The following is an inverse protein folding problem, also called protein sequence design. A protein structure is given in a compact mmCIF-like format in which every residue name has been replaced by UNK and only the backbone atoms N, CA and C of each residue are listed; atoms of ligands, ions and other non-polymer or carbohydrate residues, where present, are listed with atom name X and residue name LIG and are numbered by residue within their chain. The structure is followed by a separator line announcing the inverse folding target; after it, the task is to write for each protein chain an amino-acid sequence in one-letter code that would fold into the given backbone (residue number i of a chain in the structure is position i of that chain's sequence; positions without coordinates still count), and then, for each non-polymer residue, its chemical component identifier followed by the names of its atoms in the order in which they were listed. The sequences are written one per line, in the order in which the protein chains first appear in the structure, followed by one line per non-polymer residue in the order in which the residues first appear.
data_IF_944098402205
#
_entry.id   IF_944098402205
#
_cell.length_a   1.000
_cell.length_b   1.000
_cell.length_c   1.000
_cell.angle_alpha   90.00
_cell.angle_beta   90.00
_cell.angle_gamma   90.00
#
_symmetry.space_group_name_H-M   'P 1'
#
loop_
_entity.id
_entity.type
_entity.pdbx_description
1 polymer ?
#
# COMPACT_ATOMS: atom_id res chain seq x y z
N UNK A 1 18.95 27.08 -14.92
CA UNK A 1 19.06 26.45 -13.05
C UNK A 1 18.56 25.31 -13.43
N UNK A 2 19.56 23.79 -13.16
CA UNK A 2 18.61 22.63 -13.34
C UNK A 2 18.40 22.14 -11.88
N UNK A 3 16.86 21.67 -11.74
CA UNK A 3 16.55 20.76 -10.44
C UNK A 3 17.13 19.83 -10.48
N UNK A 4 18.17 19.60 -10.08
CA UNK A 4 18.38 18.31 -9.58
C UNK A 4 17.78 17.09 -8.72
N UNK A 5 16.51 16.90 -9.24
CA UNK A 5 16.13 15.94 -8.39
C UNK A 5 17.45 14.65 -8.54
N UNK A 6 17.41 14.60 -6.89
CA UNK A 6 18.31 13.39 -6.31
C UNK A 6 17.26 12.17 -6.68
N UNK A 7 17.97 11.55 -7.52
CA UNK A 7 17.29 9.91 -7.63
C UNK A 7 17.26 8.93 -6.47
N UNK A 8 17.53 9.34 -5.21
CA UNK A 8 17.33 8.84 -4.13
C UNK A 8 16.17 8.98 -3.38
N UNK A 9 15.11 9.92 -3.64
CA UNK A 9 14.23 10.70 -2.87
C UNK A 9 12.81 9.91 -3.61
N UNK A 10 12.90 8.67 -4.74
CA UNK A 10 11.58 8.52 -5.01
C UNK A 10 11.59 6.72 -4.21
N UNK A 11 11.45 6.51 -2.91
CA UNK A 11 11.07 5.03 -2.40
C UNK A 11 10.22 4.63 -3.97
N UNK A 12 10.74 3.54 -3.95
CA UNK A 12 10.47 2.66 -5.04
C UNK A 12 8.93 1.83 -5.31
N UNK A 13 8.07 2.21 -5.66
CA UNK A 13 6.76 1.97 -5.61
C UNK A 13 7.25 0.97 -6.82
N UNK A 14 7.37 -0.34 -6.14
CA UNK A 14 8.42 -1.21 -7.27
C UNK A 14 7.68 -1.69 -8.26
N UNK A 15 8.43 -1.61 -9.86
CA UNK A 15 7.79 -2.35 -10.85
C UNK A 15 6.93 -3.33 -10.74
N UNK A 16 7.07 -4.45 -9.34
CA UNK A 16 6.01 -5.06 -9.18
C UNK A 16 4.75 -4.90 -8.86
N UNK A 17 4.66 -3.79 -7.94
CA UNK A 17 3.49 -3.14 -7.10
C UNK A 17 2.31 -2.72 -8.37
N UNK A 18 3.45 -1.72 -9.78
CA UNK A 18 3.03 -1.28 -10.60
C UNK A 18 2.24 -2.51 -11.84
N UNK A 19 2.96 -3.61 -11.76
CA UNK A 19 2.22 -5.23 -12.35
C UNK A 19 1.15 -5.63 -11.33
N UNK A 20 1.12 -5.65 -10.17
CA UNK A 20 -0.04 -6.20 -9.43
C UNK A 20 -1.50 -4.87 -9.27
N UNK A 21 -1.23 -3.75 -9.44
CA UNK A 21 -2.36 -2.95 -9.85
C UNK A 21 -2.79 -3.27 -10.88
N UNK A 22 -1.84 -3.43 -12.09
CA UNK A 22 -2.64 -3.21 -13.41
C UNK A 22 -2.94 -4.19 -13.64
N UNK A 23 -2.24 -5.21 -13.39
CA UNK A 23 -2.75 -7.19 -13.53
C UNK A 23 -4.10 -7.24 -12.94
N UNK A 24 -4.24 -7.21 -11.63
CA UNK A 24 -5.27 -7.40 -10.34
C UNK A 24 -6.57 -6.60 -10.29
N UNK A 25 -6.41 -5.22 -10.93
CA UNK A 25 -7.06 -4.41 -10.69
C UNK A 25 -7.32 -3.41 -11.26
N UNK A 26 -6.51 -3.84 -12.72
CA UNK A 26 -7.03 -2.80 -14.44
C UNK A 26 -6.61 -1.44 -13.92
N UNK A 27 -5.62 -0.83 -12.97
CA UNK A 27 -5.60 0.71 -12.85
C UNK A 27 -4.54 0.98 -14.60
N UNK A 28 -5.35 1.77 -14.70
CA UNK A 28 -3.80 2.50 -15.78
C UNK A 28 -3.17 3.27 -15.36
N UNK A 29 -3.23 4.10 -14.48
CA UNK A 29 -2.32 4.89 -13.36
C UNK A 29 -1.98 4.34 -11.94
N UNK A 30 -0.87 4.52 -11.19
CA UNK A 30 -1.04 4.26 -10.04
C UNK A 30 -1.22 5.05 -9.08
N UNK A 31 -1.97 3.92 -7.84
CA UNK A 31 -2.28 4.54 -6.80
C UNK A 31 -1.40 6.07 -6.20
N UNK A 32 -2.25 6.75 -5.30
CA UNK A 32 -0.96 7.78 -4.84
C UNK A 32 -0.95 6.79 -3.15
N UNK A 33 0.00 7.29 -2.40
CA UNK A 33 0.21 6.75 -1.04
C UNK A 33 -0.56 6.98 -0.58
N UNK A 34 -1.96 8.16 -0.47
CA UNK A 34 -2.72 8.35 -0.25
C UNK A 34 -4.24 7.55 -0.28
N UNK A 35 -4.13 7.46 -1.23
CA UNK A 35 -5.23 6.41 -1.78
C UNK A 35 -5.19 5.09 -1.40
N UNK A 36 -3.30 4.68 -1.48
CA UNK A 36 -3.24 3.10 -0.65
C UNK A 36 -3.56 3.27 0.96
N UNK A 37 -3.23 4.32 1.61
CA UNK A 37 -3.14 4.75 2.33
C UNK A 37 -5.34 4.28 3.46
N UNK A 38 -5.85 5.37 2.60
CA UNK A 38 -7.52 5.14 2.68
C UNK A 38 -8.21 3.44 2.25
N UNK A 39 -7.50 2.99 1.17
CA UNK A 39 -7.87 1.98 0.97
C UNK A 39 -7.46 0.30 1.75
N UNK A 40 -6.35 0.73 2.43
CA UNK A 40 -5.75 -0.68 3.62
C UNK A 40 -6.75 -0.14 4.73
N UNK A 41 -7.41 1.13 5.35
CA UNK A 41 -8.09 1.16 6.51
C UNK A 41 -9.35 1.00 5.87
N UNK A 42 -9.51 0.95 4.58
CA UNK A 42 -11.22 0.43 4.39
C UNK A 42 -10.97 -1.24 4.36
N UNK A 43 -10.13 -1.52 4.07
CA UNK A 43 -9.69 -3.25 3.82
C UNK A 43 -10.11 -3.83 5.68
N UNK A 44 -9.16 -2.98 6.07
CA UNK A 44 -9.11 -3.43 7.83
C UNK A 44 -10.71 -3.26 8.71
N UNK A 45 -11.41 -2.45 8.34
CA UNK A 45 -12.52 -1.95 9.07
C UNK A 45 -13.72 -2.93 8.04
N UNK A 46 -13.12 -3.62 7.16
CA UNK A 46 -14.26 -4.35 6.19
C UNK A 46 -13.71 -5.93 7.17
N UNK A 47 -12.80 -6.26 7.13
CA UNK A 47 -12.25 -7.72 7.39
C UNK A 47 -12.97 -7.44 8.88
N UNK A 48 -12.73 -6.54 9.97
CA UNK A 48 -13.05 -6.55 10.86
C UNK A 48 -14.64 -6.30 11.38
N UNK A 49 -15.35 -6.56 10.84
CA UNK A 49 -16.68 -6.37 10.59
C UNK A 49 -17.60 -7.05 11.02
N UNK A 50 -17.08 -8.11 11.70
CA UNK A 50 -17.70 -9.24 12.72
C UNK A 50 -17.31 -8.49 14.31
N UNK A 51 -16.59 -7.63 14.26
CA UNK A 51 -16.32 -6.85 15.85
C UNK A 51 -15.15 -7.01 15.75
N UNK A 52 -14.02 -8.23 15.45
CA UNK A 52 -12.71 -8.12 15.91
C UNK A 52 -11.97 -8.27 14.25
N UNK A 53 -10.90 -7.50 14.33
CA UNK A 53 -10.17 -7.84 13.31
C UNK A 53 -8.88 -8.51 13.71
N UNK A 54 -8.70 -10.32 13.42
CA UNK A 54 -8.02 -11.34 14.13
C UNK A 54 -6.36 -10.91 13.39
N UNK A 55 -5.35 -11.41 13.88
CA UNK A 55 -4.17 -11.02 13.37
C UNK A 55 -3.56 -11.69 12.36
N UNK A 56 -4.08 -12.52 12.18
CA UNK A 56 -3.92 -13.43 10.45
C UNK A 56 -4.25 -12.40 9.50
N UNK A 57 -5.51 -11.79 9.73
CA UNK A 57 -6.64 -10.79 8.77
C UNK A 57 -5.39 -9.55 8.82
N UNK A 58 -5.04 -9.15 9.84
CA UNK A 58 -4.15 -8.02 9.53
C UNK A 58 -2.89 -7.92 8.94
N UNK A 59 -2.18 -9.82 9.52
CA UNK A 59 -1.11 -9.60 8.46
C UNK A 59 -1.42 -10.08 7.02
N UNK A 60 -2.49 -10.23 6.77
CA UNK A 60 -2.84 -10.39 5.70
C UNK A 60 -3.04 -9.33 4.83
N UNK A 61 -3.16 -8.40 4.83
CA UNK A 61 -3.68 -7.20 4.81
C UNK A 61 -2.64 -6.71 4.72
N UNK A 62 -1.42 -6.35 5.64
CA UNK A 62 -0.38 -5.99 5.89
C UNK A 62 0.86 -6.32 4.54
N UNK A 63 0.52 -7.38 4.40
CA UNK A 63 1.56 -8.42 3.27
C UNK A 63 1.37 -8.49 2.09
N UNK A 64 0.04 -7.63 1.94
CA UNK A 64 -0.83 -7.91 0.38
C UNK A 64 -0.29 -6.31 0.04
N UNK A 65 -0.69 -5.33 0.87
CA UNK A 65 -0.30 -4.16 0.58
C UNK A 65 1.21 -3.61 0.65
N UNK A 66 1.73 -3.97 1.25
CA UNK A 66 3.69 -4.29 0.87
C UNK A 66 4.16 -4.91 0.03
N UNK A 67 3.57 -6.06 -0.71
CA UNK A 67 3.93 -6.29 -1.88
C UNK A 67 3.40 -5.59 -3.24
N UNK A 68 2.31 -4.30 -2.80
CA UNK A 68 2.02 -3.48 -3.84
C UNK A 68 2.75 -2.15 -3.49
N UNK A 69 3.75 -1.56 -2.68
CA UNK A 69 4.58 -0.66 -2.82
C UNK A 69 4.00 -0.02 -1.72
N UNK A 70 3.51 0.12 -0.85
CA UNK A 70 3.20 0.46 0.42
C UNK A 70 4.30 0.96 0.99
N UNK A 71 4.41 2.48 1.34
CA UNK A 71 5.51 2.61 2.42
C UNK A 71 5.86 2.42 3.73
N UNK A 72 6.93 2.49 3.79
CA UNK A 72 7.15 1.73 5.64
C UNK A 72 6.76 2.47 6.34
N UNK A 73 7.18 3.27 6.47
CA UNK A 73 5.93 4.72 7.17
C UNK A 73 4.36 3.78 6.98
N UNK A 74 3.99 3.63 6.20
CA UNK A 74 2.37 3.19 6.14
C UNK A 74 2.31 1.55 6.78
N UNK A 75 3.36 1.02 6.69
CA UNK A 75 3.34 -0.46 7.55
C UNK A 75 3.64 -0.29 9.01
N UNK A 76 4.72 0.42 9.16
CA UNK A 76 4.34 0.99 10.56
C UNK A 76 3.26 1.77 11.54
N UNK A 77 2.57 2.46 10.81
CA UNK A 77 1.24 2.52 11.46
C UNK A 77 -0.05 1.86 11.64
N UNK A 78 -0.07 0.39 10.65
CA UNK A 78 -0.67 -0.50 10.60
C UNK A 78 -1.04 -1.27 11.16
N UNK A 79 0.63 -1.51 11.53
CA UNK A 79 1.27 -2.70 12.48
C UNK A 79 0.87 -3.05 13.77
N UNK A 80 0.84 -1.32 14.14
CA UNK A 80 0.62 -1.23 16.06
C UNK A 80 -1.41 -1.80 16.27
#
# INVERSE_FOLDING_TARGET
MGNNISTTDVEVCDVAGHSLFREYWHYSTMPTPVSVHEYTKTLMNLAGADGILADEERQWILGNVAAKGASKEMYDYFKI
#
